data_IF_006831133898
#
_entry.id   IF_006831133898
#
_cell.length_a   1.000
_cell.length_b   1.000
_cell.length_c   1.000
_cell.angle_alpha   90.00
_cell.angle_beta   90.00
_cell.angle_gamma   90.00
#
_symmetry.space_group_name_H-M   'P 1'
#
loop_
_entity.id
_entity.type
_entity.pdbx_description
1 polymer ?
#
# COMPACT_ATOMS: atom_id res chain seq x y z
N UNK A 1 8.21 44.07 40.56
CA UNK A 1 7.90 44.65 39.40
C UNK A 1 8.57 44.22 38.41
N UNK A 2 8.56 42.92 37.95
CA UNK A 2 9.06 42.26 36.98
C UNK A 2 8.48 42.67 35.84
N UNK A 3 9.82 43.19 34.79
CA UNK A 3 9.53 43.75 33.22
C UNK A 3 9.59 42.73 32.26
N UNK A 4 8.60 42.70 31.70
CA UNK A 4 8.16 41.63 30.57
C UNK A 4 7.94 42.81 29.26
N UNK A 5 9.18 43.51 28.72
CA UNK A 5 9.36 44.40 27.66
C UNK A 5 9.74 43.59 26.67
N UNK A 6 11.05 42.74 26.90
CA UNK A 6 11.96 42.00 26.22
C UNK A 6 11.18 40.88 26.02
N UNK A 7 11.26 40.43 24.60
CA UNK A 7 10.81 38.91 24.43
C UNK A 7 12.59 38.15 24.73
N UNK A 8 12.23 36.71 24.61
CA UNK A 8 12.93 35.91 25.08
C UNK A 8 14.12 35.95 24.12
N UNK A 9 15.23 36.21 23.99
CA UNK A 9 15.83 35.59 22.25
C UNK A 9 16.05 34.46 22.14
N UNK A 10 15.58 34.03 21.75
CA UNK A 10 15.89 32.61 20.78
C UNK A 10 17.07 32.35 20.01
N UNK A 11 17.86 31.34 20.55
CA UNK A 11 19.38 31.20 19.80
C UNK A 11 19.25 31.28 19.14
N UNK A 12 19.73 31.57 17.80
CA UNK A 12 19.27 31.52 16.32
C UNK A 12 20.26 30.61 16.18
N UNK A 13 19.62 29.64 15.67
CA UNK A 13 19.72 28.28 15.34
C UNK A 13 20.68 28.08 14.25
N UNK A 14 22.01 28.16 14.51
CA UNK A 14 23.68 28.02 13.72
C UNK A 14 22.84 27.18 13.10
N UNK A 15 22.96 27.49 11.58
CA UNK A 15 22.76 26.70 10.25
C UNK A 15 23.77 25.11 10.17
N UNK A 16 23.14 23.76 10.41
CA UNK A 16 23.03 22.82 10.83
C UNK A 16 24.43 22.55 9.30
N UNK A 17 25.89 22.35 9.42
CA UNK A 17 26.52 21.91 8.42
C UNK A 17 26.26 21.05 7.86
N UNK A 18 25.96 21.14 6.11
CA UNK A 18 25.42 20.11 4.87
C UNK A 18 26.36 19.58 4.74
N UNK A 19 27.26 18.67 5.79
CA UNK A 19 28.33 17.88 5.48
C UNK A 19 28.07 16.44 4.98
N UNK A 20 26.52 16.13 4.81
CA UNK A 20 26.16 14.67 4.81
C UNK A 20 25.35 13.98 3.36
N UNK A 21 25.97 14.95 2.46
CA UNK A 21 25.10 14.53 1.18
C UNK A 21 25.50 12.96 0.54
N UNK A 22 26.81 12.75 0.83
CA UNK A 22 27.03 11.28 0.72
C UNK A 22 26.71 10.38 1.72
N UNK A 23 26.50 10.77 3.10
CA UNK A 23 25.74 9.76 3.86
C UNK A 23 24.50 9.43 3.59
N UNK A 24 23.52 10.43 3.30
CA UNK A 24 22.70 10.60 2.93
C UNK A 24 22.14 9.94 1.57
N UNK A 25 23.29 10.24 0.40
CA UNK A 25 23.10 9.30 -0.76
C UNK A 25 23.21 7.50 -0.93
N UNK A 26 24.28 7.38 0.28
CA UNK A 26 24.72 5.81 0.73
C UNK A 26 23.35 5.41 1.65
N UNK A 27 22.48 5.98 2.55
CA UNK A 27 21.76 5.24 3.06
C UNK A 27 20.65 5.61 2.37
N UNK A 28 20.26 6.32 1.57
CA UNK A 28 19.25 6.13 0.54
C UNK A 28 19.20 4.90 -0.53
N UNK A 29 20.60 5.30 -0.72
CA UNK A 29 20.94 3.73 -1.87
C UNK A 29 20.66 2.38 -0.83
N UNK A 30 21.29 2.06 0.35
CA UNK A 30 21.23 1.09 1.36
C UNK A 30 19.51 0.49 1.19
N UNK A 31 18.30 1.79 1.15
CA UNK A 31 17.36 1.68 1.30
C UNK A 31 16.50 1.44 -0.02
N UNK A 32 16.89 1.81 -1.17
CA UNK A 32 16.39 0.91 -2.12
C UNK A 32 16.79 -0.03 -2.67
N UNK A 33 18.11 -0.49 -1.98
CA UNK A 33 18.77 -1.87 -2.03
C UNK A 33 17.98 -3.26 -1.05
N UNK A 34 17.65 -2.56 -0.10
CA UNK A 34 16.74 -3.18 0.79
C UNK A 34 15.64 -3.69 0.51
N UNK A 35 14.63 -2.66 -0.13
CA UNK A 35 13.00 -2.86 -0.38
C UNK A 35 13.07 -3.44 -2.17
N UNK A 36 14.14 -2.93 -2.36
CA UNK A 36 13.93 -4.30 -3.82
C UNK A 36 14.34 -5.35 -3.57
N UNK A 37 15.40 -5.86 -2.40
CA UNK A 37 15.29 -6.79 -2.20
C UNK A 37 14.14 -7.55 -1.82
N UNK A 38 13.45 -7.18 -0.69
CA UNK A 38 12.28 -7.25 0.61
C UNK A 38 11.07 -7.43 -0.86
N UNK A 39 10.78 -6.73 -1.63
CA UNK A 39 10.21 -6.60 -2.70
C UNK A 39 9.99 -7.90 -3.87
N UNK A 40 11.55 -8.15 -3.64
CA UNK A 40 11.76 -9.84 -4.89
C UNK A 40 11.65 -10.99 -3.91
N UNK A 41 12.12 -11.06 -2.48
CA UNK A 41 11.76 -11.98 -2.10
C UNK A 41 10.18 -12.38 -2.23
N UNK A 42 9.09 -11.40 -1.53
CA UNK A 42 8.05 -11.08 -1.72
C UNK A 42 7.28 -11.76 -3.18
N UNK A 43 8.19 -11.71 -4.13
CA UNK A 43 7.18 -11.80 -5.36
C UNK A 43 8.00 -13.40 -5.73
N UNK A 44 8.78 -14.35 -5.06
CA UNK A 44 8.78 -15.02 -5.12
C UNK A 44 8.03 -16.29 -4.85
N UNK A 45 6.96 -16.60 -3.72
CA UNK A 45 5.61 -17.07 -3.68
C UNK A 45 4.96 -17.41 -5.14
N UNK A 46 4.72 -15.92 -5.47
CA UNK A 46 3.77 -16.02 -6.51
C UNK A 46 4.40 -16.85 -8.11
N UNK A 47 5.56 -16.49 -8.29
CA UNK A 47 6.22 -17.28 -8.75
C UNK A 47 6.31 -18.44 -8.98
N UNK A 48 6.72 -19.38 -7.86
CA UNK A 48 6.59 -20.36 -7.57
C UNK A 48 5.40 -21.34 -7.48
N UNK A 49 4.74 -20.77 -6.55
CA UNK A 49 3.18 -21.41 -6.99
C UNK A 49 2.13 -20.48 -7.32
N UNK A 50 1.52 -20.26 -8.14
CA UNK A 50 0.72 -19.17 -9.22
C UNK A 50 -0.76 -19.60 -7.97
N UNK A 51 -0.36 -21.04 -8.15
CA UNK A 51 -1.94 -21.46 -7.35
C UNK A 51 -2.34 -21.79 -6.01
N UNK A 52 -1.73 -20.66 -5.27
CA UNK A 52 -1.67 -20.72 -4.18
C UNK A 52 -2.84 -20.10 -3.67
N UNK A 53 -3.94 -20.50 -2.79
CA UNK A 53 -5.15 -19.80 -3.01
C UNK A 53 -5.26 -19.78 -1.17
N UNK A 54 -5.58 -19.04 -0.55
CA UNK A 54 -5.92 -18.30 0.61
C UNK A 54 -7.94 -18.12 0.74
N UNK A 55 -8.38 -18.99 1.32
CA UNK A 55 -9.69 -18.80 0.98
C UNK A 55 -9.97 -17.44 2.22
N UNK A 56 -9.40 -17.37 2.98
CA UNK A 56 -9.42 -15.72 4.00
C UNK A 56 -9.29 -14.46 2.71
N UNK A 57 -7.84 -14.71 2.10
CA UNK A 57 -7.91 -13.69 1.15
C UNK A 57 -8.72 -13.34 -0.29
N UNK A 58 -9.31 -14.87 -0.74
CA UNK A 58 -10.41 -14.75 -1.45
C UNK A 58 -11.63 -14.37 -0.98
N UNK A 59 -12.48 -14.65 -0.30
CA UNK A 59 -13.70 -14.59 0.60
C UNK A 59 -13.56 -13.16 1.30
N UNK A 60 -12.55 -12.47 1.62
CA UNK A 60 -12.37 -11.37 2.50
C UNK A 60 -12.26 -9.77 1.73
N UNK A 61 -11.43 -10.55 0.27
CA UNK A 61 -11.13 -9.48 -0.64
C UNK A 61 -11.65 -9.28 -1.85
N UNK A 62 -11.10 -10.77 -2.44
CA UNK A 62 -11.22 -11.03 -4.30
C UNK A 62 -12.78 -11.11 -4.77
N UNK A 63 -13.49 -11.55 -3.42
CA UNK A 63 -15.27 -12.01 -4.02
C UNK A 63 -15.96 -10.81 -3.86
N UNK A 64 -15.70 -9.53 -2.63
CA UNK A 64 -16.29 -8.73 -2.56
C UNK A 64 -15.81 -7.46 -3.66
N UNK A 65 -14.59 -7.78 -4.47
CA UNK A 65 -14.26 -6.92 -5.14
C UNK A 65 -15.04 -7.75 -6.24
N UNK A 66 -14.74 -8.44 -7.15
CA UNK A 66 -15.29 -9.25 -7.47
C UNK A 66 -17.12 -8.49 -8.00
N UNK A 67 -17.67 -8.66 -6.80
CA UNK A 67 -18.99 -8.39 -6.65
C UNK A 67 -19.57 -6.77 -7.03
N UNK A 68 -18.39 -6.25 -6.49
CA UNK A 68 -18.29 -4.53 -7.03
C UNK A 68 -18.10 -4.12 -8.26
N UNK A 69 -17.55 -5.15 -8.90
CA UNK A 69 -17.09 -4.76 -10.31
C UNK A 69 -18.03 -5.54 -11.46
N UNK A 70 -18.15 -6.79 -10.85
CA UNK A 70 -19.52 -7.33 -11.97
C UNK A 70 -20.56 -8.02 -11.84
N UNK A 71 -21.09 -7.42 -10.31
CA UNK A 71 -22.63 -7.62 -10.05
C UNK A 71 -22.67 -8.87 -8.87
N UNK A 72 -21.99 -9.58 -9.12
CA UNK A 72 -21.90 -11.16 -8.40
C UNK A 72 -21.03 -11.56 -7.94
N UNK A 73 -21.15 -12.19 -6.91
CA UNK A 73 -19.94 -12.98 -6.38
C UNK A 73 -20.23 -13.10 -4.26
N UNK A 74 -19.76 -13.81 -3.61
CA UNK A 74 -19.70 -13.71 -2.08
C UNK A 74 -20.09 -12.65 -1.48
N UNK A 75 -20.71 -12.14 -0.52
CA UNK A 75 -20.03 -10.87 0.49
C UNK A 75 -20.39 -12.04 1.66
N UNK A 76 -19.52 -12.23 2.58
CA UNK A 76 -19.40 -12.48 3.93
C UNK A 76 -20.06 -11.54 4.94
N UNK A 77 -20.51 -12.14 5.90
CA UNK A 77 -21.78 -11.29 6.80
C UNK A 77 -20.98 -9.71 7.46
N UNK A 78 -19.80 -10.49 7.40
CA UNK A 78 -19.01 -8.86 8.34
C UNK A 78 -19.11 -7.53 7.56
N UNK A 79 -19.02 -7.87 6.31
CA UNK A 79 -19.34 -6.41 5.23
C UNK A 79 -20.82 -6.50 5.15
N UNK A 80 -22.03 -6.92 5.12
CA UNK A 80 -23.24 -6.78 5.24
C UNK A 80 -23.33 -6.23 6.75
N UNK A 81 -22.84 -6.46 7.98
CA UNK A 81 -22.93 -5.51 8.76
C UNK A 81 -22.41 -4.38 8.99
N UNK A 82 -21.25 -4.12 7.80
CA UNK A 82 -20.35 -3.25 8.24
C UNK A 82 -19.38 -3.37 9.25
N UNK A 83 -18.77 -4.37 9.91
CA UNK A 83 -17.69 -4.55 10.21
C UNK A 83 -16.12 -4.59 9.83
N UNK A 84 -16.57 -4.72 8.76
CA UNK A 84 -14.97 -4.67 8.01
C UNK A 84 -14.96 -3.62 7.19
N UNK A 85 -13.78 -3.07 6.88
CA UNK A 85 -13.77 -1.97 5.56
C UNK A 85 -13.97 -2.33 4.46
N UNK A 86 -14.63 -1.54 3.72
CA UNK A 86 -14.35 -1.72 2.24
C UNK A 86 -13.41 -1.30 1.68
N UNK A 87 -12.73 -0.40 2.04
CA UNK A 87 -11.70 0.41 1.62
C UNK A 87 -10.61 -0.46 0.49
N UNK A 88 -10.12 -1.92 1.39
CA UNK A 88 -9.23 -2.87 0.11
C UNK A 88 -9.80 -3.38 -0.64
N UNK A 89 -11.34 -4.31 -0.42
CA UNK A 89 -12.02 -4.55 -1.13
C UNK A 89 -12.32 -3.61 -2.56
N UNK A 90 -12.45 -2.22 -1.56
CA UNK A 90 -12.54 -0.95 -2.73
C UNK A 90 -11.74 -0.50 -3.86
N UNK A 91 -10.56 -0.63 -3.14
CA UNK A 91 -9.28 -0.85 -4.16
C UNK A 91 -8.83 -1.57 -5.12
N UNK A 92 -8.95 -3.15 -4.30
CA UNK A 92 -9.21 -4.23 -5.27
C UNK A 92 -10.31 -4.03 -6.67
N UNK A 93 -11.30 -3.99 -6.72
CA UNK A 93 -12.22 -3.63 -7.29
C UNK A 93 -11.67 -2.18 -8.43
N UNK A 94 -11.32 -0.83 -8.22
CA UNK A 94 -10.88 -0.13 -8.66
C UNK A 94 -9.55 -0.96 -9.71
N UNK A 95 -8.86 -1.43 -9.27
CA UNK A 95 -7.69 -2.42 -10.38
C UNK A 95 -8.58 -3.18 -11.00
N UNK A 96 -9.47 -4.05 -10.91
CA UNK A 96 -10.12 -5.10 -11.67
C UNK A 96 -10.75 -3.98 -12.73
N UNK A 97 -11.56 -3.20 -12.28
CA UNK A 97 -12.30 -2.06 -13.00
C UNK A 97 -11.10 -1.64 -14.73
N UNK A 98 -10.14 -1.38 -13.91
CA UNK A 98 -8.66 -0.85 -14.73
C UNK A 98 -8.40 -1.94 -15.06
N UNK A 99 -8.22 -3.13 -15.10
CA UNK A 99 -7.99 -4.48 -16.06
C UNK A 99 -9.00 -4.73 -17.20
N UNK A 100 -10.49 -4.80 -16.12
CA UNK A 100 -11.38 -4.71 -17.24
C UNK A 100 -11.50 -3.57 -18.77
N UNK A 101 -11.52 -2.17 -18.27
CA UNK A 101 -11.13 -1.22 -19.44
C UNK A 101 -10.15 -1.61 -20.11
N UNK A 102 -8.93 -2.40 -19.65
CA UNK A 102 -7.73 -2.33 -20.72
C UNK A 102 -7.86 -4.13 -21.61
N UNK A 103 -8.99 -4.83 -21.18
CA UNK A 103 -8.71 -6.18 -21.78
C UNK A 103 -10.65 -6.67 -21.75
N UNK A 104 -11.04 -6.73 -22.69
CA UNK A 104 -12.36 -7.08 -22.81
C UNK A 104 -12.25 -8.99 -23.05
N UNK A 105 -11.35 -9.70 -23.04
CA UNK A 105 -11.02 -10.54 -23.23
C UNK A 105 -10.80 -12.08 -22.20
N UNK A 106 -12.03 -12.86 -22.44
CA UNK A 106 -12.23 -14.09 -21.48
C UNK A 106 -11.05 -14.93 -21.47
N UNK A 107 -9.61 -14.96 -21.90
CA UNK A 107 -8.79 -15.36 -22.36
C UNK A 107 -7.61 -15.46 -21.17
N UNK A 108 -7.57 -14.73 -20.10
CA UNK A 108 -6.55 -14.32 -19.41
C UNK A 108 -6.66 -15.04 -17.87
N UNK A 109 -7.66 -15.49 -18.03
CA UNK A 109 -8.16 -16.75 -16.54
C UNK A 109 -8.29 -17.97 -16.92
N UNK A 110 -7.78 -18.59 -18.19
CA UNK A 110 -7.55 -19.92 -18.32
C UNK A 110 -6.38 -20.16 -18.55
#
# INVERSE_FOLDING_TARGET
MVDFSSPPQLARSGSVPNCWPTARLLAVAGLIVLVTVAVGLRLVPIIVEPSLNWGDEIFQTLEPAHRLVYGYGLVTWEFQLGMRSWLLPGFVAALMEAARLISDGPDIYL
#
